data_IF_243435522375
#
_entry.id   IF_243435522375
#
_cell.length_a   1.000
_cell.length_b   1.000
_cell.length_c   1.000
_cell.angle_alpha   90.00
_cell.angle_beta   90.00
_cell.angle_gamma   90.00
#
_symmetry.space_group_name_H-M   'P 1'
#
loop_
_entity.id
_entity.type
_entity.pdbx_description
1 polymer ?
#
# COMPACT_ATOMS: atom_id res chain seq x y z
N UNK A 1 -3.30 5.17 11.94
CA UNK A 1 -1.90 4.43 11.77
C UNK A 1 -2.01 3.29 13.47
N UNK A 2 -2.08 4.91 14.64
CA UNK A 2 -1.97 3.95 16.12
C UNK A 2 -3.24 3.06 16.32
N UNK A 3 -4.35 3.40 15.64
CA UNK A 3 -5.34 2.32 15.78
C UNK A 3 -4.78 0.82 15.46
N UNK A 4 -4.53 0.61 14.25
CA UNK A 4 -3.98 -0.55 13.40
C UNK A 4 -3.02 -1.32 14.74
N UNK A 5 -1.77 -0.48 14.75
CA UNK A 5 -0.64 -1.07 15.88
C UNK A 5 -0.87 -1.43 17.75
N UNK A 6 -2.59 -0.74 18.08
CA UNK A 6 -2.36 -0.71 19.08
C UNK A 6 -3.14 -1.61 19.37
N UNK A 7 -4.79 -2.40 18.57
CA UNK A 7 -5.65 -2.79 18.74
C UNK A 7 -4.87 -4.34 18.94
N UNK A 8 -5.94 -5.13 19.95
CA UNK A 8 -4.94 -6.55 20.42
C UNK A 8 -4.87 -7.23 18.98
N UNK A 9 -5.66 -7.18 17.98
CA UNK A 9 -6.12 -8.38 16.89
C UNK A 9 -5.52 -7.62 15.70
N UNK A 10 -5.43 -6.72 15.85
CA UNK A 10 -5.14 -5.83 14.05
C UNK A 10 -3.74 -5.65 14.24
N UNK A 11 -3.07 -5.55 15.27
CA UNK A 11 -1.48 -5.54 15.62
C UNK A 11 -1.11 -7.41 14.81
N UNK A 12 -1.64 -8.26 14.98
CA UNK A 12 -1.35 -9.79 14.96
C UNK A 12 -1.57 -9.68 13.11
N UNK A 13 -2.13 -8.61 12.26
CA UNK A 13 -2.12 -8.85 10.67
C UNK A 13 -0.66 -8.98 10.28
N UNK A 14 -0.28 -9.69 9.51
CA UNK A 14 1.27 -9.23 9.15
C UNK A 14 2.08 -7.84 8.11
N UNK A 15 0.98 -7.62 7.63
CA UNK A 15 0.51 -6.11 7.18
C UNK A 15 0.92 -5.23 7.77
N UNK A 16 0.52 -5.50 9.16
CA UNK A 16 0.41 -3.84 10.26
C UNK A 16 1.95 -4.46 11.14
N UNK A 17 2.26 -5.47 11.25
CA UNK A 17 3.46 -5.94 11.90
C UNK A 17 4.77 -5.44 11.22
N UNK A 18 4.83 -5.66 9.64
CA UNK A 18 6.06 -5.16 8.87
C UNK A 18 5.33 -4.02 8.10
N UNK A 19 4.76 -2.70 8.59
CA UNK A 19 4.73 -1.59 8.24
C UNK A 19 4.40 -1.10 6.86
N UNK A 20 3.98 -2.66 6.10
CA UNK A 20 3.03 -2.23 5.22
C UNK A 20 1.90 -1.80 4.73
N UNK A 21 2.00 -0.77 4.80
CA UNK A 21 0.54 0.36 5.09
C UNK A 21 0.44 1.10 4.19
N UNK A 22 0.39 1.52 2.94
CA UNK A 22 1.04 2.38 2.10
C UNK A 22 -0.79 3.46 2.23
N UNK A 23 0.24 4.77 2.67
CA UNK A 23 -0.97 5.83 2.26
C UNK A 23 -1.69 6.38 0.95
N UNK A 24 -2.38 5.62 0.66
CA UNK A 24 -2.85 5.91 -0.68
C UNK A 24 -4.11 6.93 -0.63
N UNK A 25 -4.46 7.83 -1.59
CA UNK A 25 -5.04 8.94 -2.12
C UNK A 25 -6.49 8.26 -1.96
N UNK A 26 -7.25 8.46 -1.35
CA UNK A 26 -8.73 7.92 -1.25
C UNK A 26 -9.48 8.20 -2.65
N UNK A 27 -9.39 9.45 -3.01
CA UNK A 27 -10.13 9.78 -4.69
C UNK A 27 -9.52 9.41 -5.60
N UNK A 28 -7.76 8.33 -6.03
CA UNK A 28 -7.15 7.70 -6.76
C UNK A 28 -8.42 6.26 -6.93
N UNK A 29 -9.18 5.65 -5.50
CA UNK A 29 -9.26 4.53 -5.25
C UNK A 29 -11.01 4.28 -5.85
N UNK A 30 -11.20 5.85 -6.24
CA UNK A 30 -12.36 6.00 -7.19
C UNK A 30 -12.67 5.65 -8.86
N UNK A 31 -13.41 4.71 -9.18
CA UNK A 31 -13.42 4.37 -10.66
C UNK A 31 -13.04 5.44 -11.44
N UNK A 32 -11.89 6.12 -12.35
CA UNK A 32 -11.97 6.37 -13.26
C UNK A 32 -10.34 6.94 -13.55
N UNK A 33 -10.10 8.01 -14.25
CA UNK A 33 -8.61 8.34 -14.52
C UNK A 33 -7.68 8.34 -13.84
N UNK A 34 -8.13 8.78 -12.46
CA UNK A 34 -7.31 8.90 -11.58
C UNK A 34 -7.14 7.85 -10.80
N UNK A 35 -7.61 6.48 -11.40
CA UNK A 35 -7.11 4.91 -10.67
C UNK A 35 -6.03 4.85 -11.44
N UNK A 36 -5.28 5.48 -12.28
CA UNK A 36 -3.69 5.09 -12.64
C UNK A 36 -3.14 5.30 -11.71
N UNK A 37 -3.23 6.75 -11.28
CA UNK A 37 -2.11 7.36 -10.35
C UNK A 37 -2.30 6.35 -8.88
N UNK A 38 -3.59 5.95 -8.74
CA UNK A 38 -3.44 5.33 -7.17
C UNK A 38 -2.84 3.86 -7.06
N UNK A 39 -2.60 2.84 -8.41
CA UNK A 39 -2.10 1.53 -9.30
C UNK A 39 -0.46 2.30 -8.95
N UNK A 40 -0.24 3.00 -9.32
CA UNK A 40 1.23 3.51 -9.65
C UNK A 40 1.78 3.87 -8.15
N UNK A 41 1.03 4.26 -7.30
CA UNK A 41 1.70 4.96 -6.00
C UNK A 41 1.44 3.42 -5.05
N UNK A 42 0.19 2.36 -5.28
CA UNK A 42 0.34 1.18 -4.63
C UNK A 42 1.64 0.27 -5.27
N UNK A 43 2.02 0.15 -6.57
CA UNK A 43 2.93 -0.52 -6.99
C UNK A 43 4.61 -0.22 -6.59
N UNK A 44 4.67 1.47 -6.53
CA UNK A 44 5.50 2.16 -5.82
C UNK A 44 5.70 1.83 -4.66
N UNK A 45 5.22 1.14 -3.49
CA UNK A 45 4.99 0.71 -2.12
C UNK A 45 5.16 -0.87 -2.26
N UNK A 46 4.70 -1.34 -3.25
CA UNK A 46 4.93 -2.60 -3.38
C UNK A 46 6.56 -3.10 -3.28
N UNK A 47 6.88 -2.30 -4.14
CA UNK A 47 8.52 -2.89 -4.55
C UNK A 47 9.12 -1.79 -3.53
N UNK A 48 9.01 -0.99 -2.53
CA UNK A 48 9.36 -0.25 -1.76
C UNK A 48 9.27 -1.49 -0.75
N UNK A 49 8.54 -1.78 0.32
CA UNK A 49 7.97 -3.21 0.77
C UNK A 49 9.10 -4.56 0.51
N UNK A 50 9.67 -4.68 -0.90
CA UNK A 50 10.29 -5.65 -1.50
C UNK A 50 9.30 -6.92 -1.67
N UNK A 51 7.75 -6.63 -1.77
CA UNK A 51 7.04 -7.60 -2.25
C UNK A 51 6.70 -7.73 -3.46
N UNK A 52 7.62 -6.26 -4.91
CA UNK A 52 7.36 -6.53 -6.10
C UNK A 52 8.68 -6.39 -6.53
N UNK A 53 9.36 -6.57 -7.82
CA UNK A 53 10.32 -6.19 -8.54
C UNK A 53 9.66 -5.27 -9.68
N UNK A 54 10.58 -4.12 -9.86
CA UNK A 54 10.48 -3.29 -11.01
C UNK A 54 10.61 -4.10 -12.15
N UNK A 55 9.36 -3.63 -13.23
CA UNK A 55 10.02 -4.22 -14.22
C UNK A 55 10.62 -3.64 -15.16
N UNK A 56 11.58 -4.21 -15.70
CA UNK A 56 12.74 -3.28 -16.66
C UNK A 56 12.11 -2.86 -17.97
N UNK A 57 12.70 -1.80 -18.27
CA UNK A 57 11.79 -0.80 -19.08
C UNK A 57 12.07 -1.83 -20.42
N UNK A 58 11.99 -2.15 -21.02
CA UNK A 58 12.20 -3.06 -21.92
C UNK A 58 12.03 -2.07 -23.72
#
# INVERSE_FOLDING_TARGET
>A
MEYLQSDPVTKLIPAVKENHLPAIDVQTMNAGIRTIDGVEKLADALVEYGLAHPQAAH
#
